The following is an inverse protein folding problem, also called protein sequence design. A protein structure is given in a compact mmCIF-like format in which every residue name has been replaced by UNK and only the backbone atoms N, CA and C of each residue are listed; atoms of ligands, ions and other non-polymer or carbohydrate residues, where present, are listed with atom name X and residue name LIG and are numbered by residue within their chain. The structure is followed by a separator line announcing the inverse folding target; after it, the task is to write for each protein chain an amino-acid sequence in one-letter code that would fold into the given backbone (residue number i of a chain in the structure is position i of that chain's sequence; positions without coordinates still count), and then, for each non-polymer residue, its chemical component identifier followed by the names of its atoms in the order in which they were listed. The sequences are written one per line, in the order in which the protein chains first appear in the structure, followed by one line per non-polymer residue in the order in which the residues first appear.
data_IF_467730315523
#
_entry.id   IF_467730315523
#
_cell.length_a   1.000
_cell.length_b   1.000
_cell.length_c   1.000
_cell.angle_alpha   90.00
_cell.angle_beta   90.00
_cell.angle_gamma   90.00
#
_symmetry.space_group_name_H-M   'P 1'
#
loop_
_entity.id
_entity.type
_entity.pdbx_description
1 polymer ?
#
# COMPACT_ATOMS: atom_id res chain seq x y z
N UNK A 1 -13.68 51.10 -86.54
CA UNK A 1 -13.05 50.19 -85.80
C UNK A 1 -13.30 50.42 -84.62
N UNK A 2 -13.46 49.25 -83.69
CA UNK A 2 -13.79 49.19 -82.44
C UNK A 2 -13.10 48.27 -81.84
N UNK A 3 -12.53 48.91 -80.91
CA UNK A 3 -11.32 48.32 -79.83
C UNK A 3 -12.04 47.98 -78.78
N UNK A 4 -12.34 46.36 -78.22
CA UNK A 4 -13.37 46.09 -77.33
C UNK A 4 -12.46 45.67 -76.35
N UNK A 5 -11.81 46.29 -75.14
CA UNK A 5 -11.32 45.67 -73.83
C UNK A 5 -11.76 44.85 -73.10
N UNK A 6 -11.18 43.89 -73.09
CA UNK A 6 -11.72 42.37 -71.75
C UNK A 6 -11.03 42.44 -70.83
N UNK A 7 -12.07 43.04 -69.85
CA UNK A 7 -11.39 43.02 -68.53
C UNK A 7 -11.89 41.62 -67.76
N UNK A 8 -10.21 40.88 -67.77
CA UNK A 8 -9.97 39.69 -66.62
C UNK A 8 -10.33 40.06 -65.42
N UNK A 9 -11.42 39.57 -64.77
CA UNK A 9 -11.55 39.88 -63.11
C UNK A 9 -10.89 38.42 -62.42
N UNK A 10 -9.81 38.83 -62.26
CA UNK A 10 -8.89 37.64 -61.44
C UNK A 10 -9.77 37.35 -59.99
N UNK A 11 -10.73 36.54 -59.32
CA UNK A 11 -11.15 35.96 -58.27
C UNK A 11 -9.79 35.33 -57.50
N UNK A 12 -9.33 36.35 -56.74
CA UNK A 12 -8.51 35.81 -55.65
C UNK A 12 -9.29 35.05 -54.28
N UNK A 13 -9.69 33.72 -54.59
CA UNK A 13 -10.17 32.61 -53.39
C UNK A 13 -9.51 32.41 -52.38
N UNK A 14 -9.52 33.34 -51.52
CA UNK A 14 -8.77 33.57 -50.38
C UNK A 14 -9.60 32.20 -49.14
N UNK A 15 -8.96 30.73 -49.23
CA UNK A 15 -9.43 29.93 -48.16
C UNK A 15 -8.85 30.86 -47.03
N UNK A 16 -9.75 30.88 -46.64
CA UNK A 16 -9.80 30.91 -44.87
C UNK A 16 -9.65 29.93 -44.03
N UNK A 17 -8.79 28.56 -43.83
CA UNK A 17 -8.92 27.64 -43.17
C UNK A 17 -9.10 28.16 -41.78
N UNK A 18 -9.86 28.14 -41.76
CA UNK A 18 -10.75 28.43 -40.06
C UNK A 18 -10.46 27.49 -39.20
N UNK A 19 -9.00 26.94 -38.93
CA UNK A 19 -9.05 26.03 -37.47
C UNK A 19 -9.69 26.14 -36.50
N UNK A 20 -10.95 25.77 -36.56
CA UNK A 20 -11.70 25.28 -35.52
C UNK A 20 -10.73 25.05 -34.00
N UNK A 21 -10.83 25.98 -33.49
CA UNK A 21 -9.79 25.48 -32.09
C UNK A 21 -11.09 24.72 -31.56
N UNK A 22 -11.02 23.29 -31.01
CA UNK A 22 -12.00 22.34 -30.64
C UNK A 22 -11.63 22.80 -29.02
N UNK A 23 -12.62 23.10 -28.58
CA UNK A 23 -12.47 23.40 -27.14
C UNK A 23 -12.60 22.30 -26.47
N UNK A 24 -11.68 22.21 -25.46
CA UNK A 24 -11.30 21.37 -24.22
C UNK A 24 -12.29 20.71 -24.09
N UNK A 25 -12.74 19.46 -23.75
CA UNK A 25 -13.66 18.76 -22.77
C UNK A 25 -13.26 19.46 -21.42
N UNK A 26 -14.44 19.77 -20.44
CA UNK A 26 -14.09 20.64 -19.29
C UNK A 26 -15.22 19.73 -18.07
N UNK A 27 -14.85 19.09 -17.18
CA UNK A 27 -15.06 18.52 -16.24
C UNK A 27 -15.20 19.46 -14.87
N UNK A 28 -16.48 19.62 -13.90
CA UNK A 28 -16.23 20.19 -12.68
C UNK A 28 -15.88 19.43 -11.55
N UNK A 29 -15.18 19.94 -10.68
CA UNK A 29 -14.44 19.33 -9.46
C UNK A 29 -15.27 20.39 -8.04
N UNK A 30 -15.27 20.01 -6.83
CA UNK A 30 -15.59 20.63 -5.76
C UNK A 30 -14.04 20.11 -4.89
N UNK A 31 -13.91 18.73 -5.04
CA UNK A 31 -12.91 17.99 -4.27
C UNK A 31 -11.80 18.49 -5.02
N UNK A 32 -10.37 18.64 -4.39
CA UNK A 32 -9.21 18.39 -5.21
C UNK A 32 -9.04 17.34 -5.50
N UNK A 33 -9.52 16.01 -4.94
CA UNK A 33 -9.27 14.61 -5.23
C UNK A 33 -10.47 14.02 -6.13
N UNK A 34 -9.95 13.85 -7.45
CA UNK A 34 -10.94 12.58 -8.79
C UNK A 34 -10.19 11.58 -8.15
N UNK A 35 -11.38 10.31 -9.12
CA UNK A 35 -10.74 9.14 -8.56
C UNK A 35 -10.46 8.63 -10.26
N UNK A 36 -9.70 7.91 -10.63
CA UNK A 36 -9.10 7.39 -11.74
C UNK A 36 -9.29 5.39 -12.41
N UNK A 37 -9.98 5.61 -13.45
CA UNK A 37 -10.56 4.23 -13.92
C UNK A 37 -9.81 3.82 -15.21
N UNK A 38 -8.38 2.62 -15.01
CA UNK A 38 -8.55 2.13 -16.39
C UNK A 38 -9.16 0.56 -16.56
N UNK A 39 -9.77 0.60 -17.56
CA UNK A 39 -10.74 -0.57 -18.30
C UNK A 39 -12.00 -0.48 -17.29
N UNK A 40 -12.77 -1.12 -17.58
CA UNK A 40 -14.29 -1.55 -16.85
C UNK A 40 -14.05 -2.20 -15.71
N UNK A 41 -13.55 -3.12 -15.59
CA UNK A 41 -13.50 -4.28 -14.23
C UNK A 41 -12.65 -3.37 -13.34
N UNK A 42 -11.81 -2.30 -13.57
CA UNK A 42 -10.61 -1.90 -12.69
C UNK A 42 -11.05 -1.33 -11.90
N UNK A 43 -10.41 -1.21 -10.47
CA UNK A 43 -10.66 -0.16 -9.28
C UNK A 43 -10.34 0.85 -9.17
N UNK A 44 -10.80 2.19 -8.94
CA UNK A 44 -10.20 3.63 -9.02
C UNK A 44 -9.12 3.62 -8.42
N UNK A 45 -8.40 4.77 -9.17
CA UNK A 45 -7.47 5.14 -8.09
C UNK A 45 -7.59 6.46 -7.59
N UNK A 46 -6.50 7.39 -6.60
CA UNK A 46 -7.18 8.51 -6.15
C UNK A 46 -5.76 9.12 -7.48
N UNK A 47 -7.01 10.43 -7.86
CA UNK A 47 -6.22 11.49 -8.32
C UNK A 47 -6.03 12.76 -7.91
N UNK A 48 -4.92 13.53 -8.07
CA UNK A 48 -4.73 14.89 -7.10
C UNK A 48 -4.65 15.89 -8.37
N UNK A 49 -5.82 16.60 -8.11
CA UNK A 49 -5.93 17.42 -8.74
C UNK A 49 -5.23 18.77 -9.07
N UNK A 50 -4.31 18.69 -9.83
CA UNK A 50 -3.28 19.88 -10.01
C UNK A 50 -2.98 21.11 -10.57
N UNK A 51 -3.94 22.07 -10.19
CA UNK A 51 -3.82 23.68 -11.35
C UNK A 51 -2.38 23.93 -11.89
N UNK A 52 -1.57 23.90 -10.60
CA UNK A 52 -0.21 24.63 -10.62
C UNK A 52 0.49 23.79 -11.83
N UNK A 53 0.19 22.46 -12.11
CA UNK A 53 1.14 21.53 -13.19
C UNK A 53 0.43 21.80 -14.59
N UNK A 54 1.15 22.17 -15.80
CA UNK A 54 -0.01 22.63 -17.07
C UNK A 54 1.57 22.27 -18.24
N UNK A 55 0.95 20.66 -18.20
CA UNK A 55 -0.18 19.91 -18.03
C UNK A 55 0.23 19.03 -16.51
N UNK A 56 -0.71 18.62 -15.92
CA UNK A 56 -1.04 17.40 -15.09
C UNK A 56 -0.76 16.26 -16.01
N UNK A 57 -0.42 15.65 -15.78
CA UNK A 57 -0.18 14.11 -16.80
C UNK A 57 -0.20 13.15 -16.64
N UNK A 58 -1.36 12.12 -16.98
CA UNK A 58 -1.81 11.01 -16.27
C UNK A 58 -1.13 10.27 -17.32
N UNK A 59 -0.19 8.99 -16.59
CA UNK A 59 0.13 7.93 -17.68
C UNK A 59 -0.97 7.14 -17.66
N UNK A 60 -1.30 6.73 -18.70
CA UNK A 60 -2.54 5.34 -19.13
C UNK A 60 -1.60 4.21 -19.65
N UNK A 61 -1.73 2.96 -19.00
CA UNK A 61 -1.14 1.89 -19.30
C UNK A 61 -1.53 1.43 -20.79
N UNK A 62 -0.55 0.34 -21.39
CA UNK A 62 -0.60 -0.07 -22.95
C UNK A 62 -1.28 -0.99 -22.93
N UNK A 63 -2.11 -1.40 -22.13
CA UNK A 63 -2.99 -2.55 -21.99
C UNK A 63 -4.74 -1.89 -22.20
N UNK A 64 -4.86 -0.80 -21.80
CA UNK A 64 -5.88 -0.42 -21.20
C UNK A 64 -6.57 0.58 -22.78
N UNK A 65 -8.00 0.32 -22.78
CA UNK A 65 -8.53 1.05 -24.25
C UNK A 65 -9.37 2.09 -23.43
N UNK A 66 -9.73 2.31 -22.14
CA UNK A 66 -10.39 3.32 -21.27
C UNK A 66 -9.40 3.55 -20.45
N UNK A 67 -10.20 5.03 -19.89
CA UNK A 67 -9.50 5.80 -19.06
C UNK A 67 -10.45 6.99 -18.58
N UNK A 68 -11.47 6.54 -17.35
CA UNK A 68 -12.14 7.68 -16.99
C UNK A 68 -11.63 8.30 -15.96
N UNK A 69 -12.13 9.32 -15.30
CA UNK A 69 -11.83 10.22 -14.24
C UNK A 69 -13.27 11.00 -14.14
N UNK A 70 -13.36 10.36 -12.92
CA UNK A 70 -14.43 10.45 -12.13
C UNK A 70 -14.25 11.95 -10.81
N UNK A 71 -14.94 13.22 -11.10
CA UNK A 71 -14.86 14.16 -9.84
C UNK A 71 -16.33 13.71 -8.86
N UNK A 72 -16.40 14.58 -7.80
CA UNK A 72 -17.21 14.33 -7.37
C UNK A 72 -18.76 15.51 -7.59
N UNK A 73 -18.57 15.35 -9.24
CA UNK A 73 -19.65 16.75 -9.98
C UNK A 73 -19.81 15.68 -10.74
N UNK A 74 -18.92 15.75 -12.10
CA UNK A 74 -18.74 15.21 -13.54
C UNK A 74 -18.18 14.08 -13.20
N UNK A 75 -18.04 13.20 -14.84
CA UNK A 75 -17.32 12.16 -15.40
C UNK A 75 -16.47 12.35 -16.62
N UNK A 76 -15.90 12.07 -17.08
CA UNK A 76 -15.30 12.06 -18.83
C UNK A 76 -14.41 10.85 -18.47
N UNK A 77 -14.50 10.00 -19.68
CA UNK A 77 -14.25 8.87 -20.04
C UNK A 77 -13.62 9.11 -21.53
N UNK A 78 -11.97 8.51 -22.00
CA UNK A 78 -11.52 8.28 -23.28
C UNK A 78 -11.08 7.33 -23.87
N UNK A 79 -11.57 6.81 -25.31
CA UNK A 79 -10.87 5.85 -25.37
C UNK A 79 -9.71 5.96 -26.01
N UNK A 80 -8.67 5.45 -25.45
CA UNK A 80 -7.23 5.75 -25.73
C UNK A 80 -6.51 4.71 -26.69
N UNK A 81 -6.03 5.43 -27.53
CA UNK A 81 -5.11 4.70 -28.48
C UNK A 81 -3.36 4.82 -28.46
N UNK A 82 -2.62 4.02 -28.66
CA UNK A 82 -0.85 4.20 -28.80
C UNK A 82 -1.00 5.64 -29.48
N UNK A 83 0.16 6.48 -28.82
CA UNK A 83 1.12 7.25 -29.62
C UNK A 83 -0.09 8.38 -30.43
N UNK A 84 -1.24 8.82 -29.00
CA UNK A 84 -2.16 9.75 -28.41
C UNK A 84 -2.30 10.45 -27.22
N UNK A 85 -2.16 11.39 -27.35
CA UNK A 85 -2.61 12.11 -26.16
C UNK A 85 -4.37 12.78 -25.90
N UNK A 86 -4.76 13.13 -25.11
CA UNK A 86 -6.07 13.45 -24.45
C UNK A 86 -6.09 14.24 -23.82
N UNK A 87 -6.43 15.34 -24.52
CA UNK A 87 -6.62 16.48 -23.03
C UNK A 87 -7.77 17.25 -22.59
N UNK A 88 -7.85 17.66 -21.36
CA UNK A 88 -9.49 18.44 -20.93
C UNK A 88 -8.94 18.77 -19.84
N UNK A 89 -10.04 19.77 -19.20
CA UNK A 89 -9.23 20.59 -18.31
C UNK A 89 -10.93 20.49 -16.58
N UNK A 90 -9.74 20.01 -15.47
CA UNK A 90 -10.73 20.00 -14.21
C UNK A 90 -10.99 21.41 -13.88
N UNK A 91 -12.33 21.84 -13.81
CA UNK A 91 -12.57 23.40 -13.41
C UNK A 91 -12.77 23.07 -11.56
N UNK A 92 -12.00 23.04 -10.94
CA UNK A 92 -12.11 22.97 -9.62
C UNK A 92 -12.57 24.30 -8.73
N UNK A 93 -13.41 24.38 -7.80
CA UNK A 93 -14.58 25.14 -7.15
C UNK A 93 -15.13 26.07 -8.07
N UNK A 94 -15.29 25.75 -9.89
CA UNK A 94 -15.68 27.19 -10.52
C UNK A 94 -14.21 28.52 -10.71
N UNK A 95 -13.18 27.93 -10.07
CA UNK A 95 -12.13 29.01 -10.22
C UNK A 95 -10.91 28.54 -10.76
N UNK A 96 -10.14 27.32 -10.16
CA UNK A 96 -9.21 26.93 -10.80
C UNK A 96 -9.39 25.93 -11.83
N UNK A 97 -8.51 26.38 -12.63
CA UNK A 97 -8.58 25.55 -14.31
C UNK A 97 -7.14 24.46 -13.63
N UNK A 98 -7.52 23.05 -13.64
CA UNK A 98 -6.25 21.97 -13.69
C UNK A 98 -6.10 21.72 -15.32
N UNK A 99 -4.90 21.78 -15.91
CA UNK A 99 -5.13 21.38 -17.67
C UNK A 99 -4.55 19.99 -17.22
N UNK A 100 -5.13 19.04 -17.63
CA UNK A 100 -4.97 17.64 -17.53
C UNK A 100 -4.59 16.69 -19.21
N UNK A 101 -3.53 16.21 -18.54
CA UNK A 101 -3.21 15.25 -20.07
C UNK A 101 -3.20 13.96 -20.23
N UNK A 102 -3.74 12.99 -20.64
CA UNK A 102 -3.67 11.47 -20.77
C UNK A 102 -2.67 11.62 -21.78
N UNK A 103 -1.57 10.43 -21.56
CA UNK A 103 -0.64 9.98 -22.30
C UNK A 103 -0.30 8.45 -22.31
N UNK A 104 -0.58 8.24 -23.29
CA UNK A 104 -0.14 6.64 -23.41
C UNK A 104 1.18 6.22 -23.77
N UNK A 105 1.67 5.68 -22.30
CA UNK A 105 3.20 5.25 -22.34
C UNK A 105 2.95 3.90 -22.63
N UNK A 106 3.53 3.40 -23.76
CA UNK A 106 3.48 2.34 -24.24
C UNK A 106 5.03 1.25 -23.00
N UNK A 107 4.15 1.27 -21.72
CA UNK A 107 4.94 0.33 -20.88
C UNK A 107 5.54 -1.20 -21.34
N UNK A 108 6.57 -1.27 -21.35
CA UNK A 108 7.68 -2.13 -21.55
C UNK A 108 6.94 -3.20 -20.67
N UNK A 109 6.35 -3.91 -20.62
CA UNK A 109 5.67 -5.00 -20.05
C UNK A 109 6.76 -5.30 -18.71
N UNK A 110 6.35 -4.36 -17.55
CA UNK A 110 7.10 -4.86 -16.79
C UNK A 110 6.39 -5.92 -16.03
N UNK A 111 6.94 -7.14 -15.27
CA UNK A 111 6.43 -8.43 -15.38
C UNK A 111 5.68 -7.90 -13.58
N UNK A 112 4.41 -8.48 -13.72
CA UNK A 112 3.14 -8.21 -12.68
C UNK A 112 3.61 -8.35 -11.39
N UNK A 113 3.77 -7.72 -10.19
CA UNK A 113 4.25 -7.89 -8.86
C UNK A 113 4.44 -9.45 -8.59
N UNK A 114 3.34 -9.80 -8.86
CA UNK A 114 2.95 -11.59 -8.82
C UNK A 114 4.34 -12.05 -9.39
N UNK A 115 4.57 -11.88 -10.95
CA UNK A 115 5.11 -12.57 -11.40
C UNK A 115 6.93 -12.07 -11.10
N UNK A 116 7.01 -10.99 -10.35
CA UNK A 116 8.41 -10.69 -9.51
C UNK A 116 8.54 -11.26 -8.70
N UNK A 117 7.11 -11.78 -7.57
CA UNK A 117 7.27 -12.88 -6.39
C UNK A 117 7.79 -13.77 -6.86
N UNK A 118 7.00 -14.60 -7.88
CA UNK A 118 7.09 -15.86 -8.41
C UNK A 118 8.57 -16.06 -9.17
N UNK A 119 9.12 -15.54 -9.30
CA UNK A 119 10.59 -15.66 -9.81
C UNK A 119 11.75 -15.26 -8.23
N UNK A 120 11.49 -14.66 -7.53
CA UNK A 120 11.85 -14.94 -6.12
C UNK A 120 11.55 -15.38 -5.04
N UNK A 121 11.60 -16.73 -5.31
CA UNK A 121 10.51 -17.89 -4.65
C UNK A 121 12.00 -18.36 -3.80
N UNK A 122 13.03 -18.56 -4.27
CA UNK A 122 14.17 -19.59 -2.87
C UNK A 122 14.20 -19.07 -2.07
N UNK A 123 14.55 -19.64 -1.43
CA UNK A 123 14.89 -19.53 -0.53
C UNK A 123 15.83 -20.50 0.01
N UNK A 124 17.24 -20.81 0.74
CA UNK A 124 18.41 -21.56 0.91
C UNK A 124 18.06 -21.88 3.00
N UNK A 125 17.81 -22.90 3.05
CA UNK A 125 17.01 -23.41 4.18
C UNK A 125 18.80 -24.40 5.04
N UNK A 126 19.74 -24.07 3.92
CA UNK A 126 21.20 -24.71 4.55
C UNK A 126 22.12 -23.10 4.96
N UNK A 127 21.24 -21.88 4.43
CA UNK A 127 22.46 -21.14 4.73
C UNK A 127 22.65 -20.82 6.89
N UNK A 128 23.54 -20.95 6.80
CA UNK A 128 24.05 -20.46 8.42
C UNK A 128 24.65 -19.71 8.50
N UNK A 129 24.40 -18.43 7.76
CA UNK A 129 24.80 -16.90 8.45
C UNK A 129 23.74 -16.77 9.77
N UNK A 130 24.49 -16.36 10.72
CA UNK A 130 24.25 -15.76 11.94
C UNK A 130 23.47 -14.63 11.95
N UNK A 131 21.89 -14.82 12.41
CA UNK A 131 21.34 -13.51 12.94
C UNK A 131 21.36 -13.41 14.18
N UNK A 132 20.61 -11.68 14.51
CA UNK A 132 20.30 -11.71 15.85
C UNK A 132 19.16 -12.63 16.60
N UNK A 133 19.32 -13.24 17.72
CA UNK A 133 18.47 -14.08 18.55
C UNK A 133 17.27 -12.78 18.61
N UNK A 134 16.05 -13.75 18.36
CA UNK A 134 14.72 -13.50 18.98
C UNK A 134 14.78 -13.27 20.17
N UNK A 135 14.66 -11.74 20.49
CA UNK A 135 14.16 -11.57 22.11
C UNK A 135 12.50 -11.07 21.93
N UNK A 136 12.14 -10.76 23.06
CA UNK A 136 10.63 -10.12 23.23
C UNK A 136 10.47 -9.20 24.28
N UNK A 137 10.13 -8.34 24.87
CA UNK A 137 9.99 -7.81 25.86
C UNK A 137 8.41 -8.73 26.65
N UNK A 138 9.18 -8.73 27.90
CA UNK A 138 7.73 -9.29 29.09
C UNK A 138 7.11 -8.50 29.18
N UNK A 139 5.19 -9.12 29.69
CA UNK A 139 4.88 -8.04 29.83
C UNK A 139 5.02 -7.91 31.40
N UNK A 140 5.73 -8.15 32.08
CA UNK A 140 6.59 -7.13 33.56
C UNK A 140 7.44 -5.84 32.76
N UNK A 141 7.41 -5.73 31.55
CA UNK A 141 8.80 -4.64 31.03
C UNK A 141 7.47 -3.33 31.72
N UNK A 142 8.25 -2.26 32.36
CA UNK A 142 7.30 -1.32 32.86
C UNK A 142 6.43 -0.54 31.86
N UNK A 143 6.71 -0.25 30.80
CA UNK A 143 6.48 0.54 29.71
C UNK A 143 5.05 -0.38 28.92
N UNK A 144 5.26 -1.68 28.90
CA UNK A 144 4.12 -3.09 28.81
C UNK A 144 2.92 -2.79 30.14
N UNK A 145 3.25 -2.77 31.57
CA UNK A 145 3.04 -2.64 32.34
C UNK A 145 1.98 -1.38 32.67
N UNK A 146 2.35 -0.21 31.77
CA UNK A 146 1.90 0.97 32.04
C UNK A 146 0.59 1.39 30.59
N UNK A 147 1.19 0.72 30.05
CA UNK A 147 0.67 0.59 28.35
C UNK A 147 -1.10 -0.24 28.65
N UNK A 148 -0.57 -1.57 29.16
CA UNK A 148 -1.92 -2.66 29.51
C UNK A 148 -2.27 -1.87 30.66
N UNK A 149 -2.04 -1.08 31.90
CA UNK A 149 -3.23 -0.40 32.63
C UNK A 149 -3.47 0.95 32.16
N UNK A 150 -2.89 1.94 31.18
CA UNK A 150 -3.94 2.73 31.06
C UNK A 150 -4.68 2.81 29.36
N UNK A 151 -4.39 1.77 28.64
CA UNK A 151 -5.70 1.33 27.77
C UNK A 151 -6.46 0.32 28.16
N UNK A 152 -6.43 -0.49 29.11
CA UNK A 152 -7.15 -1.77 29.88
C UNK A 152 -7.16 -2.69 28.96
N UNK A 153 -6.02 -3.10 28.70
CA UNK A 153 -5.91 -4.13 27.35
C UNK A 153 -6.35 -5.39 27.57
N UNK A 154 -6.71 -5.95 29.31
CA UNK A 154 -7.27 -7.15 29.31
C UNK A 154 -8.84 -7.22 28.99
N UNK A 155 -9.20 -6.31 29.21
CA UNK A 155 -10.77 -5.90 28.51
C UNK A 155 -10.80 -5.66 27.32
N UNK A 156 -10.23 -5.30 27.15
CA UNK A 156 -10.08 -5.18 24.82
C UNK A 156 -10.16 -6.71 24.50
N UNK A 157 -8.86 -7.29 25.52
CA UNK A 157 -8.63 -8.78 24.64
C UNK A 157 -9.66 -9.29 24.77
N UNK A 158 -10.38 -9.13 26.07
CA UNK A 158 -11.72 -10.18 26.70
C UNK A 158 -11.06 -11.47 27.54
N UNK A 159 -12.06 -12.34 28.04
CA UNK A 159 -11.92 -13.64 28.30
C UNK A 159 -12.47 -14.63 27.37
N UNK A 160 -12.13 -14.34 26.45
CA UNK A 160 -12.18 -15.09 25.27
C UNK A 160 -10.89 -16.22 25.38
N UNK A 161 -10.84 -17.44 24.26
CA UNK A 161 -9.98 -18.32 23.79
C UNK A 161 -8.52 -16.98 23.09
N UNK A 162 -7.47 -17.83 23.16
CA UNK A 162 -6.31 -16.89 22.25
C UNK A 162 -6.88 -16.33 21.44
N UNK A 163 -7.00 -17.07 20.47
CA UNK A 163 -7.42 -16.32 19.30
C UNK A 163 -8.90 -15.02 18.81
N UNK A 164 -9.46 -14.88 19.64
CA UNK A 164 -10.70 -13.89 19.86
C UNK A 164 -9.43 -12.96 20.79
N UNK A 165 -8.85 -13.08 21.67
CA UNK A 165 -7.96 -11.89 22.01
C UNK A 165 -6.71 -11.27 21.06
N UNK A 166 -6.52 -12.01 19.93
CA UNK A 166 -5.66 -11.76 18.99
C UNK A 166 -6.26 -11.08 18.00
N UNK A 167 -7.35 -11.30 17.93
CA UNK A 167 -8.44 -10.18 16.67
C UNK A 167 -9.18 -9.64 17.71
N UNK A 168 -9.55 -9.19 18.93
CA UNK A 168 -10.30 -8.17 20.05
C UNK A 168 -9.16 -6.86 19.76
N UNK A 169 -7.49 -7.07 19.60
CA UNK A 169 -6.80 -6.26 19.74
C UNK A 169 -6.66 -5.95 18.66
N UNK A 170 -6.61 -6.44 17.00
CA UNK A 170 -6.53 -5.95 16.47
C UNK A 170 -7.34 -5.19 16.00
N UNK A 171 -8.95 -5.50 15.70
CA UNK A 171 -9.58 -4.29 15.74
C UNK A 171 -9.81 -3.66 16.56
N UNK A 172 -9.32 -3.34 17.94
CA UNK A 172 -9.05 -2.49 18.67
C UNK A 172 -8.27 -1.29 18.43
N UNK A 173 -7.12 -1.63 17.86
CA UNK A 173 -6.04 -0.45 17.13
C UNK A 173 -6.32 -0.18 16.18
N UNK A 174 -6.83 -0.93 14.85
CA UNK A 174 -7.08 -0.14 13.65
C UNK A 174 -8.69 0.98 14.06
N UNK A 175 -9.38 0.24 15.26
CA UNK A 175 -10.96 1.23 14.92
C UNK A 175 -10.24 2.40 16.10
N UNK A 176 -9.38 2.46 16.73
CA UNK A 176 -8.38 3.38 17.56
C UNK A 176 -8.22 5.03 17.17
N UNK A 177 -7.51 4.27 15.95
CA UNK A 177 -6.55 5.31 15.10
C UNK A 177 -6.90 5.57 14.02
N UNK A 178 -6.26 6.14 13.39
CA UNK A 178 -6.19 7.02 11.73
C UNK A 178 -5.22 6.71 11.36
N UNK A 179 -5.16 5.98 9.96
CA UNK A 179 -4.15 5.71 9.02
C UNK A 179 -4.14 6.51 8.11
N UNK A 180 -2.79 7.47 7.90
CA UNK A 180 -2.32 8.22 6.81
C UNK A 180 -0.87 8.02 6.64
N UNK A 181 -0.36 7.23 5.59
CA UNK A 181 1.56 6.93 5.39
C UNK A 181 1.76 8.37 4.80
N UNK A 182 1.35 9.66 4.68
CA UNK A 182 1.35 10.32 3.98
C UNK A 182 2.23 11.64 5.36
N UNK A 183 1.45 11.60 6.31
CA UNK A 183 1.55 12.40 7.52
C UNK A 183 2.75 12.41 8.60
N UNK A 184 3.41 12.79 8.90
CA UNK A 184 4.40 12.88 10.17
C UNK A 184 3.43 12.65 11.46
N UNK A 185 4.30 11.54 12.21
CA UNK A 185 3.40 11.35 13.85
C UNK A 185 3.92 12.56 14.63
N UNK A 186 2.94 12.84 15.50
CA UNK A 186 3.31 13.88 16.45
C UNK A 186 4.72 13.66 17.02
N UNK A 187 5.48 14.82 17.92
CA UNK A 187 6.13 14.64 18.69
C UNK A 187 5.91 13.94 20.11
N UNK A 188 6.78 12.52 20.38
CA UNK A 188 6.35 11.37 21.30
C UNK A 188 7.55 11.34 22.18
N UNK A 189 7.23 10.88 23.38
CA UNK A 189 8.04 10.29 24.04
C UNK A 189 7.65 8.82 24.83
N UNK A 190 7.96 7.75 23.89
CA UNK A 190 7.78 6.07 24.11
C UNK A 190 6.25 5.88 23.39
N UNK A 191 5.82 4.52 23.12
CA UNK A 191 4.97 4.09 22.64
C UNK A 191 3.38 4.36 22.77
N UNK A 192 3.46 4.40 24.62
CA UNK A 192 2.46 4.89 25.65
C UNK A 192 1.93 6.27 25.30
N UNK A 193 3.01 7.23 24.84
CA UNK A 193 2.65 8.74 24.56
C UNK A 193 2.46 9.13 23.32
N UNK A 194 2.46 8.07 22.35
CA UNK A 194 2.35 8.04 21.00
C UNK A 194 0.95 7.41 21.15
N UNK A 195 0.57 6.68 21.46
CA UNK A 195 -0.93 6.32 21.90
C UNK A 195 -1.77 6.85 22.29
N UNK A 196 -1.55 7.73 22.95
CA UNK A 196 -2.47 8.64 23.76
C UNK A 196 -2.45 9.59 23.52
N UNK A 197 -1.70 10.27 22.51
CA UNK A 197 -1.90 11.47 21.35
C UNK A 197 -2.60 11.11 20.05
N UNK A 198 -2.44 10.46 19.62
CA UNK A 198 -3.49 9.70 18.59
C UNK A 198 -4.45 8.89 18.50
N UNK A 199 -5.10 8.61 20.00
CA UNK A 199 -6.06 7.69 20.20
C UNK A 199 -7.38 8.95 20.05
N UNK A 200 -8.21 8.25 19.19
CA UNK A 200 -9.75 9.35 18.84
C UNK A 200 -8.93 10.42 18.49
N UNK A 201 -8.05 11.61 18.13
CA UNK A 201 -7.71 12.39 17.56
C UNK A 201 -7.60 12.26 16.35
N UNK A 202 -7.16 13.93 15.80
CA UNK A 202 -6.87 13.75 14.31
C UNK A 202 -5.63 13.68 13.76
N UNK A 203 -4.39 13.57 14.85
CA UNK A 203 -3.11 12.75 14.63
C UNK A 203 -3.65 11.05 13.56
N UNK A 204 -2.44 11.28 12.95
CA UNK A 204 -2.68 9.66 12.14
C UNK A 204 -1.35 8.89 12.23
N UNK A 205 -1.54 7.83 11.73
CA UNK A 205 -0.44 6.72 12.12
C UNK A 205 0.01 6.31 10.43
N UNK A 206 1.18 6.13 10.33
CA UNK A 206 2.03 5.33 9.27
C UNK A 206 1.47 3.78 9.74
N UNK A 207 1.85 2.99 8.42
CA UNK A 207 1.66 1.30 8.37
C UNK A 207 2.63 1.09 9.63
N UNK A 208 3.94 1.38 9.68
CA UNK A 208 4.70 1.44 11.06
C UNK A 208 4.17 1.44 12.44
N UNK A 209 4.00 2.40 12.30
CA UNK A 209 3.53 2.65 14.13
C UNK A 209 2.40 1.85 14.44
N UNK A 210 1.12 2.07 13.45
CA UNK A 210 -0.11 0.75 13.16
C UNK A 210 0.48 -0.31 13.99
N UNK A 211 1.41 -1.10 13.21
CA UNK A 211 1.97 -2.24 13.38
C UNK A 211 3.16 -2.51 14.89
N UNK A 212 3.54 -1.39 15.15
CA UNK A 212 4.19 -0.98 16.49
C UNK A 212 3.31 -1.33 17.25
N UNK A 213 2.22 -0.51 17.69
CA UNK A 213 1.27 -0.38 18.46
C UNK A 213 0.50 -1.62 18.87
N UNK A 214 0.39 -2.34 17.77
CA UNK A 214 -0.44 -3.99 17.87
C UNK A 214 0.90 -5.17 18.60
N UNK A 215 1.95 -4.61 18.38
CA UNK A 215 3.09 -5.51 18.44
C UNK A 215 3.03 -5.31 20.29
N UNK A 216 3.36 -4.25 20.76
CA UNK A 216 3.43 -3.98 22.15
C UNK A 216 2.12 -4.29 22.98
N UNK A 217 1.06 -3.97 22.30
CA UNK A 217 -0.15 -4.32 22.62
C UNK A 217 -0.45 -6.27 22.61
N UNK A 218 0.14 -6.47 21.92
CA UNK A 218 0.47 -8.41 22.55
C UNK A 218 1.38 -8.99 23.32
N UNK A 219 2.32 -8.46 23.25
CA UNK A 219 3.39 -8.61 24.42
C UNK A 219 2.94 -7.95 25.72
N UNK A 220 2.22 -6.61 25.66
CA UNK A 220 1.69 -6.30 26.80
C UNK A 220 0.58 -7.52 27.86
N UNK A 221 -0.01 -8.41 26.81
CA UNK A 221 -0.97 -9.43 27.35
C UNK A 221 -0.62 -10.47 26.99
N UNK A 222 1.08 -10.62 27.39
CA UNK A 222 2.11 -11.98 27.27
C UNK A 222 2.03 -12.45 25.74
N UNK A 223 1.03 -12.30 24.63
CA UNK A 223 1.53 -12.95 23.52
C UNK A 223 2.96 -12.71 22.63
N UNK A 224 3.48 -13.64 22.16
CA UNK A 224 4.64 -13.20 21.34
C UNK A 224 4.17 -12.68 19.60
N UNK A 225 4.64 -11.25 19.49
CA UNK A 225 4.30 -10.56 18.50
C UNK A 225 5.54 -9.91 17.41
N UNK A 226 5.57 -9.98 16.20
CA UNK A 226 6.85 -9.43 15.96
C UNK A 226 6.22 -8.46 14.79
N UNK A 227 6.70 -7.26 14.56
CA UNK A 227 6.24 -6.10 13.55
C UNK A 227 7.56 -6.56 12.20
N UNK A 228 6.90 -6.86 10.79
CA UNK A 228 7.47 -7.08 9.85
C UNK A 228 7.40 -6.05 8.85
N UNK A 229 8.03 -5.51 8.55
CA UNK A 229 8.35 -4.57 7.18
C UNK A 229 8.51 -5.63 6.11
N UNK A 230 7.24 -5.58 4.93
CA UNK A 230 7.27 -5.92 4.16
C UNK A 230 8.15 -5.20 2.91
N UNK A 231 9.27 -5.90 2.07
CA UNK A 231 9.53 -4.64 1.49
C UNK A 231 9.68 -5.43 0.02
N UNK A 232 8.99 -4.60 -1.31
CA UNK A 232 9.96 -5.11 -2.39
C UNK A 232 10.64 -5.20 -3.22
N UNK A 233 10.86 -5.75 -4.42
CA UNK A 233 12.25 -6.29 -4.89
C UNK A 233 13.15 -4.84 -5.37
N UNK A 234 12.44 -3.99 -5.83
CA UNK A 234 12.86 -2.61 -5.69
C UNK A 234 13.48 -2.23 -4.57
N UNK A 235 14.79 -1.62 -4.51
CA UNK A 235 15.43 -1.15 -3.63
C UNK A 235 15.03 0.08 -3.47
N UNK A 236 15.10 1.08 -4.62
CA UNK A 236 14.38 2.18 -4.64
C UNK A 236 12.70 2.64 -4.33
N UNK A 237 12.13 1.48 -4.55
CA UNK A 237 10.37 1.75 -4.04
C UNK A 237 10.28 1.94 -2.43
N UNK A 238 9.92 3.10 -2.33
CA UNK A 238 9.56 3.45 -1.23
C UNK A 238 8.19 3.00 -0.33
N UNK A 239 7.04 2.75 -0.97
CA UNK A 239 6.14 2.18 -0.53
C UNK A 239 6.27 0.84 -0.31
N UNK A 240 6.69 0.39 0.83
CA UNK A 240 6.96 -0.48 1.15
C UNK A 240 5.40 -0.77 2.72
N UNK A 241 5.43 -2.27 3.54
CA UNK A 241 3.99 -2.33 3.91
C UNK A 241 4.57 -2.67 5.57
N UNK A 242 3.84 -2.82 6.74
CA UNK A 242 4.66 -2.90 7.45
C UNK A 242 3.18 -3.37 8.28
N UNK A 243 3.18 -4.88 8.78
CA UNK A 243 2.51 -5.58 9.06
C UNK A 243 2.42 -6.75 10.82
N UNK A 244 2.02 -7.58 11.32
CA UNK A 244 2.42 -8.23 12.14
C UNK A 244 2.36 -9.27 12.17
N UNK A 245 3.18 -10.56 12.76
CA UNK A 245 3.07 -12.14 13.00
C UNK A 245 2.98 -12.13 14.29
N UNK A 246 1.70 -12.58 14.74
CA UNK A 246 1.37 -12.87 15.85
C UNK A 246 1.87 -14.48 16.39
N UNK A 247 2.60 -15.31 17.44
CA UNK A 247 2.43 -16.67 17.62
C UNK A 247 1.36 -17.19 18.17
N UNK A 248 0.25 -18.27 18.02
CA UNK A 248 -0.34 -18.66 18.10
C UNK A 248 0.14 -19.54 18.96
N UNK A 249 -0.24 -19.97 20.24
CA UNK A 249 -0.25 -21.40 20.82
C UNK A 249 -0.70 -22.71 20.45
N UNK A 250 -2.20 -22.11 20.09
CA UNK A 250 -3.03 -22.77 19.93
C UNK A 250 -3.19 -23.39 18.43
N UNK A 251 -2.84 -22.20 17.51
CA UNK A 251 -2.30 -23.18 15.98
C UNK A 251 -0.85 -23.35 15.89
N UNK A 252 -0.10 -23.75 17.14
CA UNK A 252 1.05 -23.84 17.01
C UNK A 252 2.11 -23.46 15.70
N UNK A 253 1.72 -21.87 15.08
CA UNK A 253 2.28 -21.35 14.55
C UNK A 253 1.83 -20.02 14.35
N UNK A 254 2.86 -19.01 13.61
CA UNK A 254 2.80 -17.34 13.72
C UNK A 254 1.80 -17.22 12.12
N UNK A 255 0.79 -16.41 13.00
CA UNK A 255 -0.28 -16.26 12.06
C UNK A 255 -0.03 -14.37 11.27
N UNK A 256 -0.66 -14.21 10.15
CA UNK A 256 -0.72 -12.65 9.84
C UNK A 256 -1.76 -12.03 10.26
N UNK A 257 -1.19 -10.53 11.19
CA UNK A 257 -2.12 -9.30 11.08
C UNK A 257 -1.80 -8.56 10.46
N UNK A 258 -2.53 -7.78 9.90
CA UNK A 258 -2.38 -6.39 9.38
C UNK A 258 -3.43 -5.35 10.17
N UNK A 259 -3.12 -4.45 11.12
CA UNK A 259 -3.88 -3.73 11.97
C UNK A 259 -3.80 -2.25 10.95
N UNK A 260 -3.41 -2.13 10.09
CA UNK A 260 -3.48 -0.99 9.20
C UNK A 260 -4.88 -1.01 8.26
N UNK A 261 -5.19 -2.46 7.68
CA UNK A 261 -6.30 -2.95 6.86
C UNK A 261 -7.08 -3.39 7.72
N UNK A 262 -7.23 -3.81 9.18
CA UNK A 262 -8.31 -4.68 9.43
C UNK A 262 -7.88 -5.72 9.39
N UNK A 263 -6.72 -6.57 9.21
CA UNK A 263 -7.05 -8.10 7.64
C UNK A 263 -6.36 -8.75 8.54
N UNK A 264 -6.79 -9.80 8.24
CA UNK A 264 -6.26 -11.34 8.49
C UNK A 264 -6.63 -12.34 7.06
N UNK A 265 -5.47 -13.34 6.93
CA UNK A 265 -5.91 -14.31 5.78
C UNK A 265 -5.82 -15.41 6.09
N UNK A 266 -7.03 -15.85 5.17
CA UNK A 266 -7.09 -18.00 5.62
C UNK A 266 -7.10 -18.44 4.54
N UNK A 267 -6.89 -19.73 4.31
CA UNK A 267 -6.94 -20.56 3.80
C UNK A 267 -8.60 -20.72 2.75
N UNK A 268 -8.91 -21.97 2.00
CA UNK A 268 -10.49 -22.44 1.93
C UNK A 268 -11.03 -22.86 2.62
N UNK A 269 -10.57 -23.59 4.29
CA UNK A 269 -10.77 -23.82 5.04
C UNK A 269 -11.20 -23.03 6.28
N UNK A 270 -11.12 -21.96 6.64
CA UNK A 270 -11.14 -20.89 7.29
C UNK A 270 -9.74 -20.70 8.09
N UNK A 271 -8.60 -21.37 7.92
CA UNK A 271 -7.63 -21.50 8.88
C UNK A 271 -6.43 -20.37 8.82
N UNK A 272 -6.32 -19.64 9.73
CA UNK A 272 -5.41 -18.55 9.63
C UNK A 272 -4.37 -19.08 8.69
N UNK A 273 -3.37 -18.24 8.24
CA UNK A 273 -2.44 -18.33 7.41
C UNK A 273 -1.12 -17.49 8.15
N UNK A 274 0.06 -17.50 7.49
CA UNK A 274 0.97 -16.84 8.12
C UNK A 274 1.84 -16.29 6.88
N UNK A 275 2.72 -15.27 7.18
CA UNK A 275 3.17 -14.51 6.28
C UNK A 275 3.70 -15.15 5.38
N UNK A 276 4.23 -16.31 5.65
CA UNK A 276 5.16 -17.59 4.64
C UNK A 276 4.03 -18.28 3.88
N UNK A 277 2.94 -18.51 4.41
CA UNK A 277 2.07 -19.39 3.85
C UNK A 277 1.49 -18.52 2.83
N UNK A 278 1.18 -17.12 3.03
CA UNK A 278 0.43 -16.31 2.62
C UNK A 278 1.43 -16.14 0.88
N UNK A 279 2.50 -15.48 0.79
CA UNK A 279 3.69 -15.79 -0.04
C UNK A 279 3.22 -16.87 -0.89
N UNK A 280 3.05 -17.75 -0.27
CA UNK A 280 3.66 -19.18 -0.79
C UNK A 280 2.40 -19.72 -1.93
N UNK A 281 1.45 -19.57 -0.76
CA UNK A 281 0.06 -19.59 -1.58
C UNK A 281 -0.09 -18.42 -2.98
N UNK A 282 0.40 -17.43 -2.85
CA UNK A 282 0.40 -16.12 -4.11
C UNK A 282 1.30 -16.70 -5.06
N UNK A 283 2.32 -17.34 -4.46
CA UNK A 283 3.47 -17.53 -5.70
C UNK A 283 3.00 -19.45 -6.64
N UNK A 284 2.07 -20.00 -5.92
CA UNK A 284 1.73 -21.57 -6.46
C UNK A 284 0.22 -21.34 -6.91
N UNK A 285 -0.18 -20.36 -6.91
CA UNK A 285 -1.90 -19.94 -7.17
C UNK A 285 -3.11 -20.61 -6.36
N UNK A 286 -2.72 -20.88 -4.82
CA UNK A 286 -3.52 -21.24 -3.84
C UNK A 286 -4.49 -20.47 -3.60
N UNK A 287 -5.70 -20.72 -3.54
CA UNK A 287 -6.97 -19.92 -2.73
C UNK A 287 -6.26 -18.96 -1.18
N UNK A 288 -6.63 -17.84 -1.85
CA UNK A 288 -6.75 -16.99 -0.45
C UNK A 288 -8.24 -16.66 0.04
N UNK A 289 -8.23 -16.05 1.18
CA UNK A 289 -9.47 -15.95 1.44
C UNK A 289 -9.56 -14.45 2.79
N UNK A 290 -9.44 -13.14 2.58
CA UNK A 290 -9.42 -12.32 3.57
C UNK A 290 -10.51 -12.11 4.12
N UNK A 291 -10.41 -11.62 5.63
CA UNK A 291 -11.76 -11.76 6.24
C UNK A 291 -12.56 -10.39 5.60
N UNK A 292 -14.28 -10.54 5.75
CA UNK A 292 -14.75 -9.45 5.24
C UNK A 292 -14.92 -8.58 5.76
N UNK A 293 -14.54 -8.15 6.95
CA UNK A 293 -14.69 -6.88 7.94
C UNK A 293 -13.30 -5.89 7.35
N UNK A 294 -12.31 -6.62 6.70
CA UNK A 294 -11.10 -5.79 6.07
C UNK A 294 -11.03 -4.45 5.51
N UNK A 295 -10.56 -3.26 5.90
CA UNK A 295 -11.43 -2.11 5.30
C UNK A 295 -10.22 -0.84 6.21
N UNK A 296 -9.74 -0.06 5.36
CA UNK A 296 -9.07 1.17 5.80
C UNK A 296 -10.08 2.52 6.51
N UNK A 297 -9.32 2.56 7.52
CA UNK A 297 -9.98 3.90 8.33
C UNK A 297 -11.40 3.94 8.07
N UNK A 298 -11.85 2.92 8.97
CA UNK A 298 -12.99 2.21 9.00
C UNK A 298 -14.37 2.79 7.81
N UNK A 299 -13.30 3.57 6.54
CA UNK A 299 -14.20 3.81 5.67
C UNK A 299 -14.32 3.00 4.10
N UNK A 300 -13.37 2.44 3.78
CA UNK A 300 -12.84 1.86 2.57
C UNK A 300 -12.69 0.30 2.75
N UNK A 301 -13.63 -0.68 1.94
CA UNK A 301 -13.11 -2.14 2.33
C UNK A 301 -11.76 -2.21 1.38
N UNK A 302 -11.31 -3.54 2.16
CA UNK A 302 -10.17 -3.76 1.42
C UNK A 302 -10.48 -5.03 0.21
N UNK A 303 -10.46 -4.70 -0.81
CA UNK A 303 -10.59 -5.59 -2.11
C UNK A 303 -9.09 -6.32 -2.15
N UNK A 304 -9.54 -8.02 -2.21
CA UNK A 304 -8.46 -8.84 -1.97
C UNK A 304 -7.35 -8.88 -3.07
N UNK A 305 -7.98 -8.53 -3.89
CA UNK A 305 -7.20 -8.99 -5.14
C UNK A 305 -6.16 -7.72 -5.38
N UNK A 306 -7.02 -6.13 -5.06
CA UNK A 306 -5.90 -4.78 -5.24
C UNK A 306 -4.61 -5.55 -4.15
N UNK A 307 -5.35 -5.52 -2.75
CA UNK A 307 -4.10 -5.65 -1.49
C UNK A 307 -3.36 -7.11 -1.51
N UNK A 308 -4.16 -8.04 -1.78
CA UNK A 308 -3.09 -9.38 -2.16
C UNK A 308 -2.21 -9.16 -2.93
N UNK A 309 -2.93 -9.53 -4.52
CA UNK A 309 -2.31 -9.83 -5.55
C UNK A 309 -1.58 -8.10 -5.94
N UNK A 310 -1.80 -7.59 -5.69
CA UNK A 310 -0.92 -6.14 -6.35
C UNK A 310 -0.07 -5.87 -5.00
N UNK A 311 -0.74 -5.11 -4.39
CA UNK A 311 -0.02 -4.24 -2.90
C UNK A 311 0.96 -5.02 -2.50
N UNK A 312 0.60 -6.31 -2.02
CA UNK A 312 1.16 -7.31 -0.94
C UNK A 312 2.12 -8.29 -1.85
N UNK A 313 1.66 -8.56 -3.07
CA UNK A 313 2.22 -9.69 -4.19
C UNK A 313 3.82 -8.32 -4.39
N UNK A 314 3.49 -7.24 -4.35
CA UNK A 314 4.56 -6.46 -4.28
C UNK A 314 6.22 -6.40 -3.30
N UNK A 315 5.17 -6.30 -2.15
CA UNK A 315 6.27 -6.18 -0.92
C UNK A 315 6.16 -7.32 -0.02
N UNK A 316 5.85 -8.66 -0.56
CA UNK A 316 6.23 -9.77 0.23
C UNK A 316 7.73 -10.75 -0.42
N UNK A 317 8.52 -9.68 -1.21
CA UNK A 317 9.82 -9.85 -1.56
C UNK A 317 10.58 -10.87 -0.68
N UNK A 318 10.80 -9.39 0.34
CA UNK A 318 11.43 -9.38 1.38
C UNK A 318 11.36 -9.18 2.91
N UNK A 319 11.75 -9.72 3.60
CA UNK A 319 11.22 -9.19 4.94
C UNK A 319 11.95 -8.50 6.03
N UNK A 320 11.86 -7.55 6.90
CA UNK A 320 13.06 -6.77 7.28
C UNK A 320 12.24 -6.66 8.92
N UNK A 321 12.82 -7.88 10.20
CA UNK A 321 11.83 -7.60 11.42
C UNK A 321 12.92 -7.49 12.68
N UNK A 322 12.24 -6.50 13.21
CA UNK A 322 13.36 -5.85 14.25
C UNK A 322 13.25 -7.20 15.28
N UNK A 323 14.53 -6.80 16.16
CA UNK A 323 14.53 -7.35 17.53
C UNK A 323 14.46 -7.10 18.70
N UNK A 324 13.55 -7.31 19.45
CA UNK A 324 12.94 -6.46 21.03
C UNK A 324 14.16 -6.43 21.56
N UNK A 325 14.57 -5.23 22.36
CA UNK A 325 15.30 -4.80 23.19
C UNK A 325 17.07 -3.99 22.68
N UNK A 326 16.70 -4.39 21.15
CA UNK A 326 18.18 -3.74 20.33
C UNK A 326 18.33 -2.72 19.85
N UNK A 327 17.13 -2.23 20.32
CA UNK A 327 16.79 0.03 19.33
C UNK A 327 16.58 -0.55 18.02
N UNK A 328 16.55 0.55 17.53
CA UNK A 328 15.75 0.97 16.53
C UNK A 328 16.87 0.09 14.85
N UNK A 329 18.32 -0.05 15.65
CA UNK A 329 18.96 -0.43 14.52
C UNK A 329 19.33 -2.01 14.71
N UNK A 330 18.65 -2.54 15.05
CA UNK A 330 18.75 -4.37 15.46
C UNK A 330 17.50 -4.88 14.06
N UNK A 331 18.10 -5.38 13.39
CA UNK A 331 16.95 -6.22 12.38
C UNK A 331 17.69 -7.38 11.81
N UNK A 332 16.71 -8.37 11.61
CA UNK A 332 16.87 -9.48 10.54
C UNK A 332 16.28 -9.43 9.09
N UNK A 333 16.73 -9.53 8.74
CA UNK A 333 16.72 -9.13 7.01
C UNK A 333 16.44 -10.96 6.56
N UNK A 334 15.36 -11.15 6.15
CA UNK A 334 15.20 -12.53 4.74
C UNK A 334 15.08 -12.04 3.24
N UNK A 335 16.09 -12.92 2.64
CA UNK A 335 15.72 -12.13 1.33
C UNK A 335 16.07 -13.66 0.84
N UNK A 336 15.45 -13.65 -0.93
CA UNK A 336 15.40 -14.61 -1.75
C UNK A 336 17.06 -14.87 -2.28
N UNK A 337 17.49 -15.82 -2.57
CA UNK A 337 18.24 -16.35 -2.96
C UNK A 337 18.72 -15.80 -3.87
N UNK A 338 18.08 -15.47 -5.24
CA UNK A 338 17.84 -14.51 -6.56
C UNK A 338 18.73 -12.76 -6.00
N UNK A 339 18.52 -12.53 -4.78
CA UNK A 339 18.06 -11.28 -4.91
C UNK A 339 20.27 -10.88 -4.82
N UNK A 340 20.41 -10.33 -5.91
CA UNK A 340 22.12 -9.65 -5.88
C UNK A 340 21.77 -7.81 -5.89
N UNK A 341 21.13 -7.41 -5.37
CA UNK A 341 20.79 -6.23 -5.30
C UNK A 341 21.30 -5.46 -4.14
N UNK A 342 21.50 -4.30 -3.95
CA UNK A 342 21.68 -3.18 -2.52
C UNK A 342 20.27 -3.63 -1.49
N UNK A 343 21.17 -4.04 -0.23
CA UNK A 343 19.84 -4.37 0.54
C UNK A 343 18.74 -3.20 0.48
N UNK A 344 17.28 -3.79 0.21
CA UNK A 344 16.75 -3.11 0.21
C UNK A 344 16.57 -2.07 1.37
N UNK A 345 16.54 -1.03 1.50
CA UNK A 345 16.28 0.32 2.20
C UNK A 345 15.80 -0.46 3.70
N UNK A 346 16.81 -0.58 4.61
CA UNK A 346 16.72 -0.18 5.62
C UNK A 346 17.23 1.19 6.13
N UNK A 347 16.49 2.01 6.51
CA UNK A 347 16.82 3.14 7.12
C UNK A 347 17.89 2.85 8.37
N UNK A 348 17.93 1.53 8.42
CA UNK A 348 18.75 1.05 9.53
C UNK A 348 20.26 0.73 9.60
N UNK A 349 21.43 0.58 10.56
CA UNK A 349 22.24 0.39 10.66
C UNK A 349 22.23 -1.46 10.36
N UNK A 350 22.91 -1.57 9.01
CA UNK A 350 23.37 -2.91 8.52
C UNK A 350 22.58 -4.16 9.42
N UNK A 351 21.45 -4.33 8.86
CA UNK A 351 20.79 -5.78 9.25
C UNK A 351 21.51 -6.83 8.84
N UNK A 352 21.23 -8.07 9.98
CA UNK A 352 21.86 -9.19 9.85
C UNK A 352 20.89 -10.08 8.65
N UNK A 353 21.66 -10.67 7.32
CA UNK A 353 21.21 -10.86 6.49
C UNK A 353 21.04 -12.42 6.78
N UNK A 354 19.64 -13.33 5.70
CA UNK A 354 19.99 -14.74 5.87
C UNK A 354 18.96 -15.43 4.45
N UNK A 355 19.16 -16.08 3.69
CA UNK A 355 18.62 -16.36 2.61
C UNK A 355 17.53 -17.84 3.91
N UNK A 356 17.61 -18.80 4.83
CA UNK A 356 16.94 -19.11 5.53
C UNK A 356 15.85 -18.44 5.93
N UNK A 357 14.66 -19.24 5.91
CA UNK A 357 13.42 -19.01 6.27
C UNK A 357 13.10 -19.66 7.41
N UNK A 358 13.59 -20.74 7.82
CA UNK A 358 13.23 -21.50 9.14
C UNK A 358 14.08 -20.85 10.28
N UNK A 359 14.73 -20.41 10.20
CA UNK A 359 15.52 -19.47 11.44
C UNK A 359 14.98 -18.28 11.29
N UNK A 360 14.96 -17.17 10.18
CA UNK A 360 13.75 -16.09 10.72
C UNK A 360 12.50 -16.37 11.16
N UNK A 361 11.65 -16.94 10.74
CA UNK A 361 10.70 -17.17 11.09
C UNK A 361 10.48 -18.49 12.43
N UNK A 362 11.46 -18.95 12.84
CA UNK A 362 11.78 -19.55 14.01
C UNK A 362 10.61 -19.59 15.18
N UNK A 363 9.83 -20.38 15.54
CA UNK A 363 8.72 -20.15 17.00
C UNK A 363 9.42 -19.25 18.15
N UNK A 364 9.01 -18.81 18.78
CA UNK A 364 9.50 -18.18 20.13
C UNK A 364 9.82 -19.54 20.71
N UNK A 365 11.05 -19.50 21.42
CA UNK A 365 11.42 -19.91 22.97
C UNK A 365 10.30 -19.76 23.92
#
# INVERSE_FOLDING_TARGET
MKRTVVLTSLLILISLSIFAQTQLPIIRAKSDVASTREGENEKSRPWYISPNLRPDIYKASSKRTKVSFFTDLDTITFKIQPDKTYDFIILLNGKDSAFTQIKYEATTAQPSYLTTLKKGYKYDVKDNRPILKWTYKTEQSPELVQMRQVFKLDSIAGAGDELSKILNLLHWVHNSYRFDGTKELPPYDGIVDLMTKCYNSNHTMACGAFAEVLNECYLAIGLKSRRVVCLPKDSTDFDCHSINTVYSKTLNKWIWIDPTNNAYVMNEKGELLSIPEVRQRLITNKPLILNPDANVNRIYSVVKQNYLYDYMAKNLYAFNCFVDGGGENQSNLLLPVEYKGVIPRTRMNKPKCTNNPDIFWAKPE
#
